data_IF_630127279084
#
_entry.id   IF_630127279084
#
_cell.length_a   1.000
_cell.length_b   1.000
_cell.length_c   1.000
_cell.angle_alpha   90.00
_cell.angle_beta   90.00
_cell.angle_gamma   90.00
#
_symmetry.space_group_name_H-M   'P 1'
#
loop_
_entity.id
_entity.type
_entity.pdbx_description
1 polymer ?
#
# COMPACT_ATOMS: atom_id res chain seq x y z
N UNK A 1 -29.94 30.08 37.26
CA UNK A 1 -28.73 31.17 35.96
C UNK A 1 -27.91 30.00 35.40
N UNK A 2 -27.87 30.56 33.97
CA UNK A 2 -27.57 29.57 32.77
C UNK A 2 -26.49 29.15 33.08
N UNK A 3 -25.59 28.06 33.26
CA UNK A 3 -24.67 26.84 33.48
C UNK A 3 -24.18 26.83 31.79
N UNK A 4 -24.78 27.33 30.87
CA UNK A 4 -24.37 26.65 29.43
C UNK A 4 -23.11 27.53 28.90
N UNK A 5 -22.69 28.40 29.52
CA UNK A 5 -20.93 28.74 29.37
C UNK A 5 -19.98 27.60 29.17
N UNK A 6 -19.77 26.67 30.35
CA UNK A 6 -18.38 25.84 30.60
C UNK A 6 -18.94 24.87 29.27
N UNK A 7 -20.03 24.59 28.77
CA UNK A 7 -20.14 23.30 27.91
C UNK A 7 -19.92 23.76 26.47
N UNK A 8 -20.06 25.14 26.36
CA UNK A 8 -19.80 25.11 25.26
C UNK A 8 -18.20 25.97 25.05
N UNK A 9 -17.37 26.18 25.48
CA UNK A 9 -15.90 26.10 25.75
C UNK A 9 -15.24 25.78 25.77
N UNK A 10 -15.91 23.95 26.01
CA UNK A 10 -14.95 22.81 25.98
C UNK A 10 -15.50 22.15 24.49
N UNK A 11 -16.31 22.32 24.06
CA UNK A 11 -16.97 21.93 22.62
C UNK A 11 -16.39 22.64 21.57
N UNK A 12 -16.06 24.50 22.03
CA UNK A 12 -15.52 25.08 21.18
C UNK A 12 -13.87 25.22 20.97
N UNK A 13 -13.18 24.42 22.27
CA UNK A 13 -11.55 24.39 22.23
C UNK A 13 -11.60 23.08 21.63
N UNK A 14 -12.49 22.07 21.71
CA UNK A 14 -12.37 21.04 20.67
C UNK A 14 -12.71 21.17 19.03
N UNK A 15 -13.29 21.78 19.02
CA UNK A 15 -13.45 21.95 17.69
C UNK A 15 -12.18 22.99 16.77
N UNK A 16 -11.87 23.71 17.71
CA UNK A 16 -10.84 24.71 17.29
C UNK A 16 -9.43 24.06 17.34
N UNK A 17 -9.65 22.93 17.78
CA UNK A 17 -8.30 22.23 17.94
C UNK A 17 -8.39 21.18 16.50
N UNK A 18 -9.99 20.24 16.62
CA UNK A 18 -9.56 19.39 15.69
C UNK A 18 -9.91 20.24 14.17
N UNK A 19 -10.00 21.26 14.28
CA UNK A 19 -10.18 22.02 13.05
C UNK A 19 -8.80 21.84 12.10
N UNK A 20 -7.86 21.81 12.65
CA UNK A 20 -6.37 21.98 11.95
C UNK A 20 -5.76 20.28 11.44
N UNK A 21 -6.73 19.01 12.19
CA UNK A 21 -5.68 17.96 11.97
C UNK A 21 -6.47 17.36 10.80
N UNK A 22 -7.74 17.92 9.88
CA UNK A 22 -8.22 17.46 8.44
C UNK A 22 -7.47 17.71 7.67
N UNK A 23 -6.76 18.71 7.47
CA UNK A 23 -6.24 19.69 6.39
C UNK A 23 -4.72 19.44 6.25
N UNK A 24 -3.93 18.88 8.06
CA UNK A 24 -2.59 18.72 8.29
C UNK A 24 -2.47 17.09 7.21
N UNK A 25 -3.69 16.49 7.87
CA UNK A 25 -3.09 14.67 7.62
C UNK A 25 -4.06 14.73 6.06
N UNK A 26 -4.38 15.99 5.19
CA UNK A 26 -4.95 15.32 3.86
C UNK A 26 -3.82 15.97 3.25
N UNK A 27 -2.95 16.81 3.73
CA UNK A 27 -1.70 17.49 2.91
C UNK A 27 -0.36 16.34 3.48
N UNK A 28 -0.19 15.54 4.60
CA UNK A 28 0.61 15.08 4.27
C UNK A 28 0.38 13.16 3.55
N UNK A 29 -0.60 13.10 3.59
CA UNK A 29 -1.34 12.40 2.42
C UNK A 29 -1.01 12.47 0.80
N UNK A 30 -1.43 13.80 0.33
CA UNK A 30 -1.34 13.90 -0.48
C UNK A 30 0.07 13.86 -1.02
N UNK A 31 1.21 14.29 -0.35
CA UNK A 31 2.43 14.54 -0.10
C UNK A 31 3.55 13.24 -0.32
N UNK A 32 2.56 12.30 0.46
CA UNK A 32 2.84 10.69 0.39
C UNK A 32 2.57 10.00 -1.47
N UNK A 33 0.92 10.53 -1.57
CA UNK A 33 0.49 10.01 -2.69
C UNK A 33 1.60 10.25 -3.75
N UNK A 34 2.18 11.68 -3.90
CA UNK A 34 3.14 12.45 -4.66
C UNK A 34 4.05 11.35 -5.00
N UNK A 35 4.89 11.11 -3.62
CA UNK A 35 6.55 10.11 -3.62
C UNK A 35 5.62 8.78 -4.19
N UNK A 36 4.78 8.69 -3.86
CA UNK A 36 4.71 6.79 -4.47
C UNK A 36 4.12 7.04 -5.83
N UNK A 37 3.53 7.86 -6.53
CA UNK A 37 3.45 8.66 -8.04
C UNK A 37 4.69 8.07 -8.64
N UNK A 38 5.72 9.40 -7.89
CA UNK A 38 6.99 9.70 -8.18
C UNK A 38 7.99 7.75 -8.44
N UNK A 39 7.77 7.30 -7.25
CA UNK A 39 8.46 6.06 -6.54
C UNK A 39 7.76 5.07 -8.01
N UNK A 40 7.00 4.80 -8.39
CA UNK A 40 6.19 4.17 -8.96
C UNK A 40 7.33 4.35 -10.94
N UNK A 41 6.91 5.56 -10.95
CA UNK A 41 8.09 6.04 -12.38
C UNK A 41 9.09 5.25 -12.35
N UNK A 42 9.74 5.74 -10.99
CA UNK A 42 11.44 5.17 -10.71
C UNK A 42 11.14 3.97 -10.52
N UNK A 43 10.68 3.39 -10.49
CA UNK A 43 10.41 1.79 -10.32
C UNK A 43 10.79 1.20 -11.74
N UNK A 44 9.79 1.28 -12.70
CA UNK A 44 9.38 1.68 -14.45
C UNK A 44 10.71 2.40 -14.95
N UNK A 45 11.38 3.01 -14.70
CA UNK A 45 12.99 3.21 -14.99
C UNK A 45 13.73 2.08 -15.00
N UNK A 46 13.76 1.58 -13.55
CA UNK A 46 14.74 0.79 -12.83
C UNK A 46 14.79 -0.68 -13.72
N UNK A 47 13.25 -0.97 -13.95
CA UNK A 47 13.16 -2.39 -14.75
C UNK A 47 13.59 -1.82 -16.04
N UNK A 48 13.10 -1.05 -16.84
CA UNK A 48 13.57 -0.90 -18.12
C UNK A 48 15.07 -0.54 -18.17
N UNK A 49 15.81 -0.54 -17.09
CA UNK A 49 17.55 -0.27 -17.25
C UNK A 49 17.56 -2.18 -16.53
N UNK A 50 17.04 -2.67 -16.01
CA UNK A 50 17.64 -4.22 -16.24
C UNK A 50 17.53 -4.94 -16.79
N UNK A 51 16.43 -4.61 -18.02
CA UNK A 51 15.68 -5.11 -19.63
C UNK A 51 17.31 -4.87 -20.17
N UNK A 52 17.55 -3.25 -20.19
CA UNK A 52 18.65 -3.21 -20.84
C UNK A 52 20.26 -3.68 -20.42
N UNK A 53 20.00 -4.02 -19.83
CA UNK A 53 21.20 -4.85 -19.01
C UNK A 53 20.77 -6.41 -19.35
N UNK A 54 20.13 -7.07 -19.36
CA UNK A 54 19.51 -8.22 -19.85
C UNK A 54 19.59 -8.49 -21.38
N UNK A 55 18.90 -7.63 -22.25
CA UNK A 55 19.05 -7.31 -23.63
C UNK A 55 20.53 -7.46 -24.20
N UNK A 56 21.76 -7.02 -23.66
CA UNK A 56 22.88 -6.23 -24.27
C UNK A 56 23.52 -7.71 -23.87
N UNK A 57 23.12 -9.26 -23.16
CA UNK A 57 23.41 -10.52 -23.09
C UNK A 57 24.91 -10.45 -22.35
N UNK A 58 25.30 -11.58 -22.33
CA UNK A 58 26.62 -12.18 -21.59
C UNK A 58 28.12 -11.81 -22.22
N UNK A 59 27.78 -11.90 -23.67
CA UNK A 59 28.94 -11.31 -24.27
C UNK A 59 29.51 -9.58 -24.55
N UNK A 60 28.30 -8.85 -23.84
CA UNK A 60 28.87 -7.29 -23.76
C UNK A 60 29.79 -7.89 -22.77
N UNK A 61 30.52 -6.10 -23.13
CA UNK A 61 32.31 -6.05 -22.61
C UNK A 61 31.75 -5.52 -20.79
N UNK A 62 32.55 -5.62 -20.16
CA UNK A 62 32.30 -5.01 -18.55
C UNK A 62 31.98 -3.63 -18.68
N UNK A 63 33.04 -2.73 -19.34
CA UNK A 63 32.53 -1.29 -19.85
C UNK A 63 31.32 -1.24 -20.47
N UNK A 64 30.37 -2.03 -20.91
CA UNK A 64 29.20 -1.69 -21.98
C UNK A 64 28.31 -1.73 -20.81
N UNK A 65 28.19 -2.76 -19.60
CA UNK A 65 27.34 -3.02 -18.04
C UNK A 65 27.63 -2.19 -17.24
N UNK A 66 28.93 -1.25 -16.91
CA UNK A 66 29.30 -0.43 -15.68
C UNK A 66 27.94 0.79 -16.49
N UNK A 67 27.90 1.62 -16.61
CA UNK A 67 27.03 2.67 -17.12
C UNK A 67 25.39 2.67 -16.66
N UNK A 68 25.15 0.98 -16.85
CA UNK A 68 23.80 0.67 -16.36
C UNK A 68 23.60 0.17 -15.14
N UNK A 69 24.70 -0.43 -14.80
CA UNK A 69 25.29 -0.90 -13.25
C UNK A 69 25.09 0.42 -12.47
N UNK A 70 25.49 1.39 -12.59
CA UNK A 70 26.08 2.94 -11.83
C UNK A 70 24.17 3.64 -11.99
N UNK A 71 23.65 3.51 -12.92
CA UNK A 71 22.55 4.08 -13.29
C UNK A 71 21.12 2.92 -12.21
N UNK A 72 21.50 1.50 -12.16
CA UNK A 72 20.28 0.98 -11.54
C UNK A 72 20.88 0.98 -10.24
N UNK A 73 22.14 1.17 -9.39
CA UNK A 73 22.50 1.54 -8.03
C UNK A 73 22.01 2.94 -7.69
N UNK A 74 22.48 3.93 -8.57
CA UNK A 74 21.60 5.10 -8.13
C UNK A 74 20.00 5.48 -8.18
N UNK A 75 19.53 4.40 -8.58
CA UNK A 75 18.13 4.48 -8.89
C UNK A 75 17.68 3.98 -8.05
N UNK A 76 18.31 2.53 -7.12
CA UNK A 76 17.82 2.03 -6.22
C UNK A 76 18.10 2.77 -4.71
N UNK A 77 18.84 3.42 -4.83
CA UNK A 77 19.63 4.43 -3.94
C UNK A 77 18.33 5.61 -3.49
N UNK A 78 17.97 5.85 -4.70
CA UNK A 78 16.84 6.86 -4.70
C UNK A 78 15.73 6.40 -4.16
N UNK A 79 14.80 5.74 -4.62
CA UNK A 79 14.23 4.71 -4.10
C UNK A 79 13.90 4.31 -2.21
N UNK A 80 14.79 3.99 -2.33
CA UNK A 80 15.51 3.93 -0.35
C UNK A 80 15.06 5.38 -0.02
N UNK A 81 15.54 6.21 -0.32
CA UNK A 81 15.63 8.05 0.08
C UNK A 81 14.23 8.22 -0.15
N UNK A 82 13.81 7.73 -0.92
CA UNK A 82 12.09 8.19 -1.30
C UNK A 82 11.31 7.00 -0.53
N UNK A 83 11.40 6.15 -0.04
CA UNK A 83 10.95 5.35 0.77
C UNK A 83 10.82 5.81 2.90
N UNK A 84 12.16 5.91 3.17
CA UNK A 84 12.51 6.61 4.03
C UNK A 84 11.93 8.27 4.28
N UNK A 85 11.52 8.73 3.25
CA UNK A 85 10.82 9.88 3.44
C UNK A 85 9.05 9.87 3.57
N UNK A 86 8.64 8.99 2.94
CA UNK A 86 7.11 8.52 2.91
C UNK A 86 7.36 8.03 4.17
N UNK A 87 7.54 7.19 4.81
CA UNK A 87 7.51 6.50 6.36
C UNK A 87 7.49 7.46 7.39
N UNK A 88 8.83 8.55 7.20
CA UNK A 88 8.95 9.69 8.30
C UNK A 88 7.37 10.87 7.96
N UNK A 89 6.50 11.29 6.62
CA UNK A 89 5.90 11.62 6.31
C UNK A 89 4.43 10.52 7.19
N UNK A 90 4.54 9.14 7.08
CA UNK A 90 3.48 8.43 7.76
C UNK A 90 3.57 8.36 9.52
N UNK A 91 4.49 9.10 9.98
CA UNK A 91 5.11 9.26 11.09
C UNK A 91 4.65 9.85 11.52
N UNK A 92 4.73 11.18 11.28
CA UNK A 92 4.19 12.38 11.58
C UNK A 92 3.04 12.64 11.82
N UNK A 93 2.41 11.82 10.45
CA UNK A 93 0.78 12.30 10.28
C UNK A 93 0.07 10.51 11.75
N UNK A 94 0.72 10.16 11.56
CA UNK A 94 0.00 8.98 12.84
C UNK A 94 0.17 9.94 14.44
N UNK A 95 1.70 10.58 14.51
CA UNK A 95 2.19 11.22 15.62
C UNK A 95 0.88 12.39 15.98
N UNK A 96 0.34 13.18 14.90
CA UNK A 96 -0.67 14.27 15.03
C UNK A 96 -1.62 13.59 15.16
N UNK A 97 -2.18 12.07 14.62
CA UNK A 97 -3.39 11.76 14.77
C UNK A 97 -3.69 11.19 16.48
N UNK A 98 -2.40 10.90 16.98
CA UNK A 98 -2.66 9.94 18.45
C UNK A 98 -2.75 11.34 19.05
N UNK A 99 -1.79 12.75 18.60
CA UNK A 99 -2.04 14.04 19.57
C UNK A 99 -3.83 14.03 19.80
N UNK A 100 -4.45 13.76 19.53
CA UNK A 100 -5.57 14.72 18.67
C UNK A 100 -6.54 13.75 19.72
N UNK A 101 -6.54 12.32 19.50
CA UNK A 101 -6.99 11.44 20.30
C UNK A 101 -6.49 11.24 21.56
N UNK A 102 -5.29 11.70 22.61
CA UNK A 102 -5.10 11.68 23.94
C UNK A 102 -5.74 13.24 23.74
N UNK A 103 -6.22 14.31 23.26
CA UNK A 103 -6.74 15.29 23.58
C UNK A 103 -8.12 14.80 23.82
N UNK A 104 -8.95 14.12 23.12
CA UNK A 104 -10.50 14.03 22.99
C UNK A 104 -10.47 13.40 24.34
N UNK A 105 -9.80 12.64 24.78
CA UNK A 105 -9.41 11.42 26.08
C UNK A 105 -9.69 12.48 27.02
N UNK A 106 -8.59 13.27 27.18
CA UNK A 106 -8.45 14.01 28.25
C UNK A 106 -9.65 15.05 28.41
N UNK A 107 -10.35 15.69 27.56
CA UNK A 107 -11.53 16.52 27.15
C UNK A 107 -12.75 15.63 27.72
N UNK A 108 -12.93 14.43 27.31
CA UNK A 108 -14.12 13.23 27.64
C UNK A 108 -13.94 13.17 28.97
N UNK A 109 -12.92 12.96 29.69
CA UNK A 109 -12.58 12.61 31.06
C UNK A 109 -13.14 13.90 31.79
N UNK A 110 -12.42 15.21 31.51
CA UNK A 110 -12.88 15.99 32.11
C UNK A 110 -14.28 16.28 32.27
N UNK A 111 -14.97 16.44 31.11
CA UNK A 111 -16.27 16.12 30.84
C UNK A 111 -17.23 15.11 31.97
N UNK A 112 -16.69 14.41 32.00
CA UNK A 112 -17.47 12.92 32.95
C UNK A 112 -17.42 13.79 34.41
N UNK A 113 -15.73 14.16 34.74
CA UNK A 113 -15.76 14.60 36.00
C UNK A 113 -16.81 15.94 36.42
N UNK A 114 -16.88 16.76 35.41
CA UNK A 114 -18.01 18.02 35.60
C UNK A 114 -19.23 17.34 35.52
N UNK A 115 -19.68 15.96 34.64
CA UNK A 115 -21.11 15.98 34.99
C UNK A 115 -21.18 15.22 36.07
N UNK A 116 -20.59 14.67 36.78
CA UNK A 116 -20.20 13.77 37.93
C UNK A 116 -20.59 14.65 39.09
N UNK A 117 -19.92 16.25 39.15
CA UNK A 117 -19.84 17.18 40.30
C UNK A 117 -21.01 17.84 40.30
N UNK A 118 -21.48 17.80 38.84
CA UNK A 118 -23.25 18.68 38.80
C UNK A 118 -24.13 17.44 39.47
N UNK A 119 -24.06 16.36 39.98
CA UNK A 119 -24.70 15.65 40.57
C UNK A 119 -25.23 14.56 39.29
N UNK A 120 -25.31 14.86 38.20
CA UNK A 120 -26.10 14.12 37.23
C UNK A 120 -26.31 12.37 36.85
N UNK A 121 -24.97 12.22 37.82
CA UNK A 121 -25.17 10.93 38.37
C UNK A 121 -25.36 9.97 39.53
N UNK A 122 -25.33 11.23 40.17
CA UNK A 122 -26.06 10.41 41.85
C UNK A 122 -27.17 10.50 42.12
N UNK A 123 -28.02 10.00 41.03
CA UNK A 123 -29.54 9.92 41.22
C UNK A 123 -29.94 8.18 40.62
N UNK A 124 -28.98 7.68 40.57
CA UNK A 124 -29.18 5.76 39.73
C UNK A 124 -28.70 5.57 41.02
N UNK A 125 -28.69 5.15 41.86
CA UNK A 125 -27.97 4.96 43.32
C UNK A 125 -28.73 3.75 44.03
N UNK A 126 -29.81 3.58 43.86
CA UNK A 126 -30.88 2.44 44.45
C UNK A 126 -31.77 0.89 43.80
N UNK A 127 -32.39 0.97 42.41
CA UNK A 127 -33.04 0.43 41.94
C UNK A 127 -32.15 -0.09 40.46
N UNK A 128 -30.90 -0.19 40.17
CA UNK A 128 -30.63 -0.98 39.20
C UNK A 128 -30.22 -2.55 39.13
N UNK A 129 -30.63 -3.52 38.59
CA UNK A 129 -30.64 -4.80 38.82
C UNK A 129 -29.35 -5.48 38.59
N UNK A 130 -28.86 -6.13 39.19
CA UNK A 130 -27.30 -6.79 39.49
C UNK A 130 -26.71 -7.33 38.04
N UNK A 131 -27.22 -7.26 36.99
CA UNK A 131 -27.07 -8.06 35.83
C UNK A 131 -26.29 -7.25 34.31
N UNK A 132 -26.19 -5.61 34.93
CA UNK A 132 -25.96 -4.44 32.94
C UNK A 132 -24.48 -4.05 34.00
N UNK A 133 -23.75 -4.41 34.97
CA UNK A 133 -22.68 -4.05 35.69
C UNK A 133 -21.18 -4.15 34.42
N UNK A 134 -21.43 -3.75 33.33
CA UNK A 134 -19.78 -4.34 32.32
C UNK A 134 -19.29 -3.98 33.15
N UNK A 135 -18.07 -5.03 32.68
CA UNK A 135 -16.47 -5.14 33.20
C UNK A 135 -15.93 -4.09 33.39
N UNK A 136 -15.16 -3.36 34.21
CA UNK A 136 -14.20 -2.36 34.43
C UNK A 136 -13.04 -3.06 34.16
N UNK A 137 -12.41 -2.71 32.88
CA UNK A 137 -11.22 -3.41 32.29
C UNK A 137 -10.25 -2.83 32.63
N UNK A 138 -9.53 -3.71 33.98
CA UNK A 138 -8.35 -4.13 34.17
C UNK A 138 -7.39 -3.20 34.82
N UNK A 139 -7.60 -2.53 35.52
CA UNK A 139 -6.65 -1.72 36.57
C UNK A 139 -5.76 -2.80 36.43
N UNK A 140 -4.49 -2.97 35.55
CA UNK A 140 -3.02 -3.48 36.08
C UNK A 140 -2.74 -2.25 37.47
N UNK A 141 -2.55 -2.92 38.02
CA UNK A 141 -1.85 -2.03 39.69
C UNK A 141 -0.47 -1.74 39.38
N UNK A 142 -0.47 -0.46 39.81
CA UNK A 142 1.04 0.42 40.19
C UNK A 142 1.05 0.17 41.83
N UNK A 143 1.44 -0.51 42.28
CA UNK A 143 1.41 -0.56 44.05
C UNK A 143 2.48 -1.30 44.35
N UNK A 144 3.77 -1.37 44.72
CA UNK A 144 3.89 -0.24 46.29
C UNK A 144 4.49 -1.92 46.73
N UNK A 145 5.80 -1.90 47.00
CA UNK A 145 6.35 -2.17 48.53
C UNK A 145 7.52 -1.56 49.09
N UNK A 146 7.52 -1.20 49.72
CA UNK A 146 8.42 -0.49 50.51
C UNK A 146 9.49 -1.81 51.56
N UNK A 147 10.70 -1.19 51.66
CA UNK A 147 11.27 -2.00 52.94
C UNK A 147 12.85 -1.91 52.74
N UNK A 148 13.71 -1.74 53.37
CA UNK A 148 14.85 -1.23 53.38
C UNK A 148 16.15 -3.25 53.47
N UNK A 149 17.01 -3.01 53.05
CA UNK A 149 18.23 -3.87 54.01
C UNK A 149 19.10 -4.06 53.00
N UNK A 150 20.58 -3.35 53.08
CA UNK A 150 21.94 -3.47 53.54
C UNK A 150 22.58 -4.33 52.07
N UNK A 151 24.08 -3.42 51.92
CA UNK A 151 24.66 -4.38 51.29
C UNK A 151 24.76 -4.12 49.75
N UNK A 152 25.85 -3.93 48.95
CA UNK A 152 27.08 -3.92 48.76
C UNK A 152 28.03 -3.99 47.88
N UNK A 153 28.80 -3.18 47.38
CA UNK A 153 29.79 -3.70 46.37
C UNK A 153 29.67 -3.77 45.12
N UNK A 154 29.66 -2.83 44.24
CA UNK A 154 30.91 -2.95 43.05
C UNK A 154 30.24 -2.71 41.40
N UNK A 155 31.42 -2.09 40.87
CA UNK A 155 31.57 -1.87 39.03
C UNK A 155 30.47 -1.44 38.34
N UNK A 156 30.75 -0.18 38.12
CA UNK A 156 31.55 0.12 36.74
C UNK A 156 31.13 0.28 35.34
N UNK A 157 31.34 1.54 35.02
CA UNK A 157 31.00 1.41 33.40
C UNK A 157 30.03 1.96 32.98
N UNK A 158 29.77 3.07 32.25
CA UNK A 158 30.69 3.89 31.60
C UNK A 158 30.02 4.13 30.60
N UNK A 159 29.25 5.81 29.88
CA UNK A 159 29.12 6.43 28.97
C UNK A 159 30.06 7.33 28.40
N UNK A 160 30.15 7.54 26.88
CA UNK A 160 30.89 8.25 26.19
C UNK A 160 29.73 9.53 26.12
N UNK A 161 30.91 11.12 26.35
CA UNK A 161 32.06 11.38 26.49
C UNK A 161 31.24 11.84 24.97
N UNK A 162 30.91 13.73 25.13
CA UNK A 162 31.04 14.59 23.87
C UNK A 162 32.32 15.65 24.72
N UNK A 163 33.49 14.81 24.09
CA UNK A 163 35.09 16.21 24.31
C UNK A 163 34.81 17.50 23.39
N UNK A 164 35.14 18.86 24.10
CA UNK A 164 35.39 19.74 23.69
C UNK A 164 36.96 19.49 23.69
N UNK A 165 37.38 20.56 22.83
CA UNK A 165 39.11 20.61 23.13
C UNK A 165 39.29 22.09 22.37
N UNK A 166 39.65 22.82 23.26
CA UNK A 166 40.64 23.81 23.29
C UNK A 166 41.95 24.32 23.19
N UNK A 167 42.58 24.92 22.38
CA UNK A 167 44.02 25.84 22.48
C UNK A 167 44.33 25.75 20.61
N UNK A 168 45.38 26.61 20.11
CA UNK A 168 45.85 28.01 20.79
C UNK A 168 47.13 28.36 19.62
N UNK A 169 47.47 29.03 19.38
CA UNK A 169 48.15 30.44 18.79
C UNK A 169 49.21 29.58 18.61
N UNK A 170 49.60 30.19 16.77
CA UNK A 170 50.61 31.01 16.83
C UNK A 170 50.88 31.09 14.93
N UNK A 171 50.95 31.92 14.29
CA UNK A 171 51.26 33.29 13.89
C UNK A 171 52.48 33.32 12.27
N UNK A 172 52.37 34.62 11.99
CA UNK A 172 52.67 35.51 10.49
C UNK A 172 52.50 33.98 9.22
N UNK A 173 52.62 34.72 8.02
CA UNK A 173 52.34 36.31 7.56
C UNK A 173 52.30 36.27 6.11
N UNK A 174 51.66 37.43 5.38
CA UNK A 174 51.87 37.79 3.96
C UNK A 174 50.95 37.24 2.91
N UNK A 175 50.67 38.76 2.39
CA UNK A 175 50.75 38.64 0.46
C UNK A 175 49.30 38.87 0.03
N UNK A 176 48.93 39.91 -0.56
CA UNK A 176 47.70 40.29 -1.02
C UNK A 176 47.51 40.21 -2.58
N UNK A 177 46.13 40.42 -2.90
CA UNK A 177 45.85 40.34 -4.60
C UNK A 177 44.68 40.76 -5.13
N UNK A 178 44.62 42.13 -5.52
CA UNK A 178 43.36 42.11 -5.37
C UNK A 178 42.90 41.22 -7.15
N UNK A 179 41.15 41.22 -7.64
CA UNK A 179 40.90 40.79 -8.77
C UNK A 179 39.30 41.13 -8.57
N UNK A 180 38.88 42.11 -9.53
CA UNK A 180 37.20 42.24 -9.63
C UNK A 180 37.13 41.76 -10.80
N UNK A 181 35.86 41.51 -10.76
CA UNK A 181 34.86 41.42 -11.93
C UNK A 181 33.26 40.64 -11.63
N UNK A 182 32.13 41.49 -12.20
CA UNK A 182 31.03 41.57 -12.11
C UNK A 182 29.65 40.73 -12.91
N UNK A 183 28.80 40.88 -13.21
CA UNK A 183 27.70 40.11 -12.88
C UNK A 183 27.55 39.25 -13.97
N UNK A 184 26.49 38.27 -14.61
CA UNK A 184 26.20 37.62 -15.89
C UNK A 184 24.28 37.12 -15.41
N UNK A 185 23.98 37.73 -16.39
CA UNK A 185 22.86 37.04 -16.14
C UNK A 185 22.13 36.18 -16.88
N UNK A 186 21.21 35.56 -16.23
CA UNK A 186 20.42 34.34 -16.15
C UNK A 186 19.39 34.56 -17.63
N UNK A 187 20.20 33.58 -18.71
CA UNK A 187 18.85 33.51 -19.94
C UNK A 187 17.97 32.26 -20.17
N UNK A 188 16.82 32.14 -19.99
CA UNK A 188 15.97 30.60 -19.64
C UNK A 188 16.67 29.66 -21.41
N UNK A 189 16.45 28.16 -20.91
CA UNK A 189 16.26 27.04 -22.07
C UNK A 189 14.91 26.86 -22.49
N UNK A 190 15.17 26.87 -23.89
CA UNK A 190 13.68 26.67 -24.68
C UNK A 190 12.73 25.94 -24.43
N UNK A 191 11.64 26.03 -25.18
CA UNK A 191 10.33 25.09 -25.72
C UNK A 191 10.38 24.54 -26.65
N UNK A 192 10.70 23.26 -26.52
CA UNK A 192 10.51 22.25 -27.82
C UNK A 192 9.77 21.22 -27.32
N UNK A 193 8.91 20.08 -27.86
CA UNK A 193 8.06 20.37 -29.05
C UNK A 193 7.14 19.26 -29.06
N UNK A 194 6.19 19.37 -29.59
CA UNK A 194 5.34 18.62 -30.08
C UNK A 194 5.86 17.09 -30.70
N UNK A 195 5.09 15.80 -29.64
CA UNK A 195 5.18 14.90 -30.92
C UNK A 195 4.55 13.93 -29.55
N UNK A 196 3.43 13.53 -29.61
CA UNK A 196 2.70 12.34 -30.49
C UNK A 196 2.90 11.48 -30.76
N UNK A 197 2.11 10.22 -30.58
CA UNK A 197 2.11 8.50 -30.06
C UNK A 197 2.92 7.88 -28.90
N UNK A 198 2.61 7.34 -28.00
CA UNK A 198 1.32 5.77 -28.09
C UNK A 198 1.81 5.15 -28.17
N UNK A 199 1.49 4.06 -27.00
CA UNK A 199 1.39 2.70 -26.78
C UNK A 199 1.51 2.29 -25.53
N UNK A 200 0.36 1.29 -25.24
CA UNK A 200 0.32 0.27 -24.36
C UNK A 200 -0.15 -0.80 -25.19
N UNK A 201 -0.20 -1.98 -24.48
CA UNK A 201 0.56 -2.69 -23.74
C UNK A 201 1.59 -4.26 -24.65
N UNK A 202 2.54 -4.47 -23.96
CA UNK A 202 3.34 -5.29 -24.49
C UNK A 202 2.01 -7.08 -24.64
N UNK A 203 1.47 -7.23 -25.87
CA UNK A 203 1.12 -8.84 -26.14
C UNK A 203 2.30 -9.05 -26.99
N UNK A 204 2.78 -10.20 -26.25
CA UNK A 204 3.76 -10.95 -27.66
C UNK A 204 3.22 -11.80 -28.67
N UNK A 205 3.51 -11.65 -29.71
CA UNK A 205 2.50 -12.36 -30.75
C UNK A 205 4.03 -13.23 -31.71
N UNK A 206 3.71 -14.52 -31.64
CA UNK A 206 4.74 -14.97 -32.75
C UNK A 206 3.76 -15.91 -33.81
N UNK A 207 4.40 -15.93 -35.09
CA UNK A 207 3.84 -16.14 -36.07
C UNK A 207 4.51 -17.82 -36.46
N UNK A 208 3.30 -18.50 -36.71
CA UNK A 208 3.83 -19.25 -38.05
C UNK A 208 2.89 -18.99 -39.05
N UNK A 209 3.38 -18.92 -40.84
CA UNK A 209 2.67 -18.67 -41.59
C UNK A 209 2.19 -20.30 -42.77
N UNK A 210 1.62 -19.46 -43.40
CA UNK A 210 1.42 -20.85 -44.63
C UNK A 210 0.50 -20.54 -45.41
N UNK A 211 0.54 -20.29 -46.84
CA UNK A 211 0.00 -19.96 -47.39
C UNK A 211 0.26 -21.22 -48.69
N UNK A 212 -1.38 -21.22 -49.70
CA UNK A 212 -1.09 -22.22 -50.61
C UNK A 212 -2.04 -23.11 -51.04
N UNK A 213 -3.21 -22.91 -51.57
CA UNK A 213 -3.49 -23.63 -52.88
C UNK A 213 -4.17 -24.66 -53.09
N UNK A 214 -5.37 -25.09 -53.72
CA UNK A 214 -6.34 -25.16 -54.98
C UNK A 214 -6.53 -26.80 -55.09
N UNK A 215 -7.95 -27.20 -54.56
CA UNK A 215 -8.44 -28.08 -55.74
C UNK A 215 -8.46 -29.28 -55.40
N UNK A 216 -9.59 -30.11 -55.86
CA UNK A 216 -9.53 -31.50 -55.93
C UNK A 216 -11.03 -32.33 -55.78
N UNK A 217 -11.50 -32.35 -56.08
CA UNK A 217 -12.91 -33.48 -56.11
C UNK A 217 -12.46 -35.11 -55.81
N UNK A 218 -13.02 -35.61 -55.04
CA UNK A 218 -12.92 -37.09 -54.69
C UNK A 218 -13.77 -37.80 -54.05
N UNK A 219 -14.25 -38.53 -54.45
CA UNK A 219 -15.14 -39.57 -54.06
C UNK A 219 -14.93 -40.50 -52.78
N UNK A 220 -15.29 -40.96 -51.68
CA UNK A 220 -15.67 -42.10 -51.62
C UNK A 220 -15.18 -43.31 -50.59
N UNK A 221 -15.99 -43.98 -49.34
CA UNK A 221 -15.81 -44.86 -48.92
C UNK A 221 -14.85 -44.49 -47.69
N UNK A 222 -14.97 -44.75 -46.56
CA UNK A 222 -15.80 -45.85 -45.69
C UNK A 222 -14.55 -46.74 -44.82
N UNK A 223 -14.87 -46.24 -43.33
CA UNK A 223 -14.03 -46.92 -42.40
C UNK A 223 -14.25 -45.94 -41.05
N UNK A 224 -15.23 -47.02 -39.96
CA UNK A 224 -14.61 -47.32 -38.60
C UNK A 224 -13.90 -46.30 -37.92
N UNK A 225 -13.91 -45.88 -36.86
CA UNK A 225 -14.75 -46.09 -35.84
C UNK A 225 -13.99 -46.18 -34.18
N UNK A 226 -13.75 -44.81 -34.02
CA UNK A 226 -13.45 -44.03 -32.47
C UNK A 226 -11.70 -44.69 -32.29
N UNK A 227 -10.82 -43.85 -32.22
CA UNK A 227 -10.06 -43.31 -30.98
C UNK A 227 -10.08 -41.55 -31.73
N UNK A 228 -10.90 -40.92 -30.96
CA UNK A 228 -10.54 -39.81 -30.70
C UNK A 228 -9.52 -39.47 -30.24
N UNK A 229 -8.14 -38.70 -30.60
CA UNK A 229 -7.41 -37.81 -29.45
C UNK A 229 -7.86 -36.59 -28.65
N UNK A 230 -7.64 -36.92 -27.75
CA UNK A 230 -8.20 -35.89 -26.25
C UNK A 230 -8.23 -34.62 -26.56
N UNK A 231 -8.69 -34.40 -27.84
CA UNK A 231 -8.67 -32.13 -27.71
C UNK A 231 -8.49 -31.45 -26.74
N UNK A 232 -7.20 -31.40 -26.19
CA UNK A 232 -6.93 -30.12 -25.60
C UNK A 232 -8.18 -28.99 -25.72
N UNK A 233 -9.03 -29.22 -25.34
CA UNK A 233 -10.06 -28.17 -24.87
C UNK A 233 -9.70 -27.46 -24.47
N UNK A 234 -10.04 -26.10 -25.43
CA UNK A 234 -9.71 -24.74 -25.35
C UNK A 234 -10.82 -24.70 -24.19
N UNK A 235 -9.98 -24.27 -23.06
CA UNK A 235 -10.54 -23.45 -21.91
C UNK A 235 -10.77 -22.14 -21.46
N UNK A 236 -12.20 -21.61 -22.52
CA UNK A 236 -13.17 -20.63 -21.95
C UNK A 236 -13.68 -20.51 -21.11
N UNK A 237 -14.19 -19.60 -20.59
CA UNK A 237 -15.63 -19.55 -19.25
C UNK A 237 -16.02 -20.65 -18.47
N UNK A 238 -16.96 -21.36 -17.57
CA UNK A 238 -17.19 -22.41 -17.53
C UNK A 238 -19.05 -21.59 -17.72
N UNK A 239 -19.18 -20.46 -17.47
CA UNK A 239 -20.16 -19.53 -17.56
C UNK A 239 -19.75 -18.45 -18.85
N UNK A 240 -20.67 -17.75 -19.16
CA UNK A 240 -20.67 -16.49 -20.30
C UNK A 240 -20.29 -15.09 -18.92
N UNK A 241 -19.68 -14.63 -19.05
CA UNK A 241 -19.28 -13.22 -18.62
C UNK A 241 -20.74 -12.42 -18.29
N UNK A 242 -20.97 -11.61 -17.53
CA UNK A 242 -21.75 -10.98 -16.84
C UNK A 242 -22.21 -9.94 -17.74
N UNK A 243 -23.18 -9.54 -18.22
CA UNK A 243 -23.30 -8.18 -19.72
C UNK A 243 -23.12 -7.16 -18.51
N UNK A 244 -22.13 -6.05 -19.32
CA UNK A 244 -21.67 -4.50 -18.59
C UNK A 244 -21.03 -4.99 -17.70
N UNK A 245 -20.36 -5.92 -17.59
CA UNK A 245 -18.86 -5.82 -16.78
C UNK A 245 -17.69 -5.49 -17.80
N UNK A 246 -16.97 -4.35 -17.22
CA UNK A 246 -15.29 -4.72 -17.76
C UNK A 246 -14.44 -5.26 -17.34
N UNK A 247 -13.60 -5.94 -18.04
CA UNK A 247 -12.35 -6.98 -17.78
C UNK A 247 -11.48 -6.09 -16.77
N UNK A 248 -12.04 -4.67 -16.48
CA UNK A 248 -10.81 -4.08 -15.88
C UNK A 248 -11.51 -3.04 -15.53
N UNK A 249 -10.93 -2.54 -13.81
CA UNK A 249 -12.01 -1.27 -13.58
C UNK A 249 -10.99 -0.84 -12.93
N UNK A 250 -10.53 0.61 -12.31
CA UNK A 250 -10.10 1.37 -11.00
C UNK A 250 -10.88 1.08 -9.58
N UNK A 251 -12.38 0.91 -10.02
CA UNK A 251 -13.08 0.37 -8.83
C UNK A 251 -14.17 -0.36 -9.06
N UNK A 252 -14.77 -1.29 -7.87
CA UNK A 252 -15.77 -1.99 -7.71
C UNK A 252 -16.96 -1.70 -8.63
N UNK A 253 -17.29 -2.56 -9.34
CA UNK A 253 -18.13 -2.54 -10.50
C UNK A 253 -19.58 -3.22 -10.29
N UNK A 254 -19.54 -3.83 -9.22
CA UNK A 254 -20.52 -4.32 -8.71
C UNK A 254 -20.75 -4.10 -7.20
N UNK A 255 -22.23 -4.37 -6.25
CA UNK A 255 -22.08 -4.22 -5.32
C UNK A 255 -22.48 -5.63 -4.82
N UNK A 256 -21.61 -6.43 -4.97
CA UNK A 256 -21.78 -7.63 -4.29
C UNK A 256 -20.95 -7.60 -3.15
N UNK A 257 -20.81 -9.55 -2.55
CA UNK A 257 -20.31 -9.19 -1.17
C UNK A 257 -18.75 -9.82 -1.44
N UNK A 258 -18.30 -9.35 -0.54
CA UNK A 258 -16.74 -10.07 -0.17
C UNK A 258 -16.71 -11.05 0.02
N UNK A 259 -15.64 -12.06 -0.42
CA UNK A 259 -15.80 -13.67 -0.18
C UNK A 259 -15.13 -13.44 1.73
N UNK A 260 -16.35 -14.40 1.84
CA UNK A 260 -16.08 -14.76 3.86
C UNK A 260 -15.62 -16.13 3.94
N UNK A 261 -14.40 -16.53 4.31
CA UNK A 261 -14.62 -17.89 5.06
C UNK A 261 -15.74 -19.00 4.96
N UNK A 262 -16.63 -18.71 5.37
CA UNK A 262 -17.89 -19.65 5.20
C UNK A 262 -18.30 -19.94 4.00
N UNK A 263 -18.31 -19.26 2.70
CA UNK A 263 -18.34 -18.82 1.59
C UNK A 263 -17.32 -19.80 0.56
N UNK A 264 -15.94 -20.22 1.13
CA UNK A 264 -15.31 -21.15 0.69
C UNK A 264 -16.06 -22.69 0.46
N UNK A 265 -16.69 -22.90 -0.93
CA UNK A 265 -16.86 -24.47 -0.72
C UNK A 265 -16.53 -24.67 -2.20
N UNK A 266 -17.21 -25.53 -2.82
CA UNK A 266 -17.60 -26.24 -4.38
C UNK A 266 -18.21 -25.65 -4.93
N UNK A 267 -19.33 -25.20 -4.51
CA UNK A 267 -20.26 -23.91 -5.29
C UNK A 267 -19.63 -22.55 -5.81
N UNK A 268 -18.30 -22.20 -5.53
CA UNK A 268 -17.70 -20.99 -6.04
C UNK A 268 -17.25 -21.44 -7.31
N UNK A 269 -17.44 -22.75 -7.61
CA UNK A 269 -16.73 -23.25 -9.11
C UNK A 269 -17.80 -22.48 -9.99
N UNK A 270 -17.46 -22.31 -11.16
CA UNK A 270 -18.12 -21.04 -12.06
C UNK A 270 -18.62 -19.96 -11.67
N UNK A 271 -18.70 -19.23 -10.39
CA UNK A 271 -19.07 -17.81 -10.07
C UNK A 271 -17.83 -16.81 -10.37
N UNK A 272 -18.53 -15.81 -11.21
CA UNK A 272 -17.82 -14.46 -11.55
C UNK A 272 -17.19 -13.81 -10.32
N UNK A 273 -16.22 -13.33 -10.09
CA UNK A 273 -16.03 -12.40 -9.24
C UNK A 273 -14.91 -11.66 -9.83
N UNK A 274 -15.09 -10.59 -9.09
CA UNK A 274 -14.29 -9.39 -9.43
C UNK A 274 -13.00 -9.30 -8.01
N UNK A 275 -11.46 -9.30 -8.84
CA UNK A 275 -10.70 -9.32 -8.20
C UNK A 275 -9.64 -7.77 -7.91
N UNK A 276 -8.87 -7.92 -6.74
CA UNK A 276 -8.53 -6.55 -6.88
C UNK A 276 -7.45 -7.01 -6.62
N UNK A 277 -6.15 -5.80 -7.37
CA UNK A 277 -4.83 -6.40 -7.61
C UNK A 277 -3.74 -5.06 -7.45
N UNK A 278 -3.14 -5.22 -6.43
CA UNK A 278 -2.45 -4.02 -5.50
C UNK A 278 -1.54 -3.58 -6.61
N UNK A 279 -0.37 -4.13 -7.38
CA UNK A 279 0.31 -3.82 -7.99
C UNK A 279 -0.33 -2.35 -8.50
N UNK A 280 -1.59 -2.99 -9.59
CA UNK A 280 -1.56 -1.87 -11.13
C UNK A 280 -3.31 -0.64 -10.10
N UNK A 281 -3.77 -1.12 -8.57
CA UNK A 281 -5.02 -0.49 -8.23
C UNK A 281 -6.17 -0.05 -9.11
N UNK A 282 -6.25 -1.87 -9.35
CA UNK A 282 -7.26 -2.33 -10.39
C UNK A 282 -7.91 -3.90 -10.04
N UNK A 283 -9.28 -3.43 -10.46
CA UNK A 283 -10.41 -4.74 -9.99
C UNK A 283 -10.44 -5.54 -11.46
N UNK A 284 -10.38 -6.89 -11.15
CA UNK A 284 -10.33 -7.87 -12.52
C UNK A 284 -11.50 -9.03 -12.54
N UNK A 285 -12.32 -8.73 -13.94
CA UNK A 285 -13.14 -9.68 -13.96
C UNK A 285 -12.87 -11.02 -14.12
N UNK A 286 -12.99 -12.17 -13.22
CA UNK A 286 -12.73 -13.40 -13.07
C UNK A 286 -13.43 -14.56 -13.10
N UNK A 287 -13.19 -15.87 -13.45
CA UNK A 287 -14.31 -16.62 -13.13
C UNK A 287 -13.16 -17.85 -12.12
N UNK A 288 -13.67 -18.00 -11.19
CA UNK A 288 -13.19 -19.44 -10.42
C UNK A 288 -13.41 -20.44 -11.22
N UNK A 289 -12.47 -21.55 -11.28
CA UNK A 289 -12.29 -22.40 -12.51
C UNK A 289 -12.89 -24.12 -11.38
N UNK A 290 -11.87 -23.65 -10.18
CA UNK A 290 -11.38 -24.92 -9.20
C UNK A 290 -11.29 -24.33 -7.85
N UNK A 291 -12.10 -25.18 -6.95
CA UNK A 291 -11.73 -24.89 -5.61
C UNK A 291 -11.37 -25.95 -4.52
N UNK A 292 -10.25 -26.03 -3.98
CA UNK A 292 -9.90 -27.00 -3.28
C UNK A 292 -10.35 -26.31 -1.68
N UNK A 293 -11.42 -26.91 -0.94
CA UNK A 293 -12.06 -26.78 0.14
C UNK A 293 -10.80 -26.88 1.19
N UNK A 294 -9.95 -28.10 1.34
CA UNK A 294 -8.67 -28.54 1.77
C UNK A 294 -7.48 -27.85 2.35
N UNK A 295 -7.21 -27.20 0.97
CA UNK A 295 -6.08 -26.02 1.03
C UNK A 295 -6.46 -24.98 1.01
N UNK A 296 -7.66 -24.70 1.00
CA UNK A 296 -8.15 -23.22 0.68
C UNK A 296 -7.43 -22.53 -0.80
N UNK A 297 -7.02 -23.37 -1.86
CA UNK A 297 -6.46 -22.89 -2.80
C UNK A 297 -7.49 -22.46 -4.08
N UNK A 298 -7.42 -21.69 -4.91
CA UNK A 298 -8.58 -21.47 -6.32
C UNK A 298 -7.72 -21.57 -7.10
N UNK A 299 -8.14 -21.68 -8.52
CA UNK A 299 -7.70 -21.83 -9.70
C UNK A 299 -8.81 -20.45 -10.49
N UNK A 300 -8.41 -19.62 -11.07
CA UNK A 300 -8.94 -18.84 -11.41
C UNK A 300 -8.53 -18.34 -13.31
N UNK A 301 -9.47 -17.89 -13.38
CA UNK A 301 -8.65 -17.52 -15.23
C UNK A 301 -9.67 -16.11 -14.96
N UNK A 302 -8.87 -15.36 -15.76
CA UNK A 302 -9.54 -14.22 -16.40
C UNK A 302 -10.00 -13.92 -17.40
N UNK A 303 -10.85 -12.89 -18.20
CA UNK A 303 -11.09 -12.67 -19.51
C UNK A 303 -9.98 -12.75 -20.39
N UNK A 304 -8.73 -12.53 -20.40
CA UNK A 304 -7.79 -12.66 -21.34
C UNK A 304 -7.71 -13.93 -21.40
N UNK A 305 -8.21 -15.16 -21.10
CA UNK A 305 -8.15 -16.49 -20.92
C UNK A 305 -6.50 -17.40 -20.35
N UNK A 306 -6.07 -16.38 -19.17
CA UNK A 306 -4.74 -16.57 -18.76
C UNK A 306 -5.53 -17.39 -17.45
N UNK A 307 -4.92 -18.35 -16.59
CA UNK A 307 -5.10 -18.58 -15.63
C UNK A 307 -4.34 -18.10 -14.40
N UNK A 308 -4.88 -18.18 -12.92
CA UNK A 308 -3.95 -18.51 -12.01
C UNK A 308 -4.21 -19.06 -10.77
N UNK A 309 -3.44 -19.57 -9.53
CA UNK A 309 -3.63 -20.23 -8.54
C UNK A 309 -3.51 -18.80 -7.54
N UNK A 310 -4.55 -19.40 -6.33
CA UNK A 310 -4.67 -18.08 -5.08
C UNK A 310 -4.79 -18.69 -4.15
N UNK A 311 -4.41 -18.46 -3.33
CA UNK A 311 -4.46 -18.69 -1.60
C UNK A 311 -6.02 -18.05 -0.87
N UNK A 312 -6.78 -18.77 -0.80
CA UNK A 312 -7.89 -17.91 -0.08
C UNK A 312 -7.97 -17.40 0.71
N UNK A 313 -7.54 -17.81 1.65
CA UNK A 313 -7.39 -17.29 2.99
C UNK A 313 -6.30 -15.58 2.93
N UNK A 314 -6.07 -15.26 2.60
CA UNK A 314 -5.22 -14.34 1.77
C UNK A 314 -5.61 -13.10 1.49
N UNK A 315 -6.43 -13.71 0.41
CA UNK A 315 -7.45 -13.14 -0.28
C UNK A 315 -8.78 -12.67 0.53
N UNK A 316 -9.29 -13.39 1.38
CA UNK A 316 -10.09 -13.39 1.65
C UNK A 316 -9.90 -12.43 3.56
N UNK A 317 -8.37 -12.35 3.80
CA UNK A 317 -8.02 -11.28 5.20
C UNK A 317 -7.87 -9.91 4.46
N UNK A 318 -7.81 -9.98 3.01
CA UNK A 318 -6.89 -8.86 2.85
C UNK A 318 -8.57 -8.19 1.95
N UNK A 319 -9.39 -8.48 1.94
CA UNK A 319 -10.50 -8.27 0.83
C UNK A 319 -10.56 -8.27 -0.17
N UNK A 320 -9.70 -8.87 -0.98
CA UNK A 320 -9.13 -8.82 -2.18
C UNK A 320 -10.06 -9.20 -3.92
N UNK A 321 -11.39 -9.84 -3.09
CA UNK A 321 -12.11 -11.02 -3.97
C UNK A 321 -13.94 -10.39 -3.56
N UNK A 322 -14.35 -9.98 -4.70
CA UNK A 322 -16.09 -9.53 -4.71
C UNK A 322 -16.39 -10.52 -5.75
N UNK A 323 -17.66 -11.96 -4.70
CA UNK A 323 -18.05 -12.72 -5.98
C UNK A 323 -19.20 -12.33 -6.46
N UNK A 324 -19.44 -12.20 -7.53
CA UNK A 324 -20.95 -12.01 -8.13
C UNK A 324 -22.26 -13.28 -7.86
N UNK A 325 -23.11 -12.55 -7.34
CA UNK A 325 -24.29 -13.82 -7.19
C UNK A 325 -23.53 -14.88 -6.26
N UNK A 326 -23.36 -14.40 -4.86
CA UNK A 326 -22.81 -15.26 -3.71
C UNK A 326 -24.62 -15.21 -3.13
#
# INVERSE_FOLDING_TARGET
MVQQGSNTIWLDNAIETCSTLPPDILRALNTIAALDRKSQELREDLERAHQRCLDLGPVANAEEHRPLRDDIERMHGLLLQWAEERLQLAIVAHEQVERHVRMVDEDLQGFEEDLIDRGAFQDVGDDMEPYERMPSSTRRGAGGLGGALSGGVGGALGGPTASEYTGGTSAQDDGGGAGQMGPGQGNPPPALRASRRGGGPPMQRMAMGMDGGHGGDGMGYGGDGVYAPVGVGQMGFINPPPPNLKDKARRLQTRAKFLEYKDVNEALVGKHAEMYWPHDDHWYLIEIQAVDSGTRRATIMYLTGETEELELDEIIRERHMVVIGL
#
